data_IF_592964045140
#
_entry.id   IF_592964045140
#
_cell.length_a   1.000
_cell.length_b   1.000
_cell.length_c   1.000
_cell.angle_alpha   90.00
_cell.angle_beta   90.00
_cell.angle_gamma   90.00
#
_symmetry.space_group_name_H-M   'P 1'
#
loop_
_entity.id
_entity.type
_entity.pdbx_description
1 polymer ?
#
# COMPACT_ATOMS: atom_id res chain seq x y z
N UNK A 1 -12.91 14.74 15.03
CA UNK A 1 -12.67 13.44 14.27
C UNK A 1 -11.46 13.86 13.74
N UNK A 2 -10.14 13.50 13.32
CA UNK A 2 -9.00 13.71 12.95
C UNK A 2 -9.12 13.61 11.92
N UNK A 3 -9.02 14.91 10.76
CA UNK A 3 -9.32 15.33 9.11
C UNK A 3 -8.09 13.72 8.89
N UNK A 4 -6.79 14.24 9.33
CA UNK A 4 -6.00 13.24 8.53
C UNK A 4 -6.11 11.89 8.67
N UNK A 5 -6.99 11.40 9.81
CA UNK A 5 -7.20 9.76 9.87
C UNK A 5 -7.85 9.42 8.84
N UNK A 6 -8.81 10.11 8.39
CA UNK A 6 -10.00 9.99 7.46
C UNK A 6 -9.43 9.92 6.17
N UNK A 7 -8.61 11.43 5.50
CA UNK A 7 -7.76 11.12 4.56
C UNK A 7 -6.52 9.60 4.69
N UNK A 8 -6.19 9.36 5.63
CA UNK A 8 -5.31 8.36 5.80
C UNK A 8 -6.41 7.03 5.56
N UNK A 9 -7.20 6.81 5.60
CA UNK A 9 -8.47 5.20 5.30
C UNK A 9 -8.77 5.61 3.92
N UNK A 10 -8.89 6.49 3.53
CA UNK A 10 -9.08 6.66 1.70
C UNK A 10 -7.92 6.49 1.03
N UNK A 11 -6.66 7.16 1.79
CA UNK A 11 -5.50 6.55 0.76
C UNK A 11 -5.31 5.28 0.54
N UNK A 12 -5.39 4.32 2.40
CA UNK A 12 -5.16 2.95 2.65
C UNK A 12 -6.10 2.24 1.76
N UNK A 13 -7.29 2.30 1.65
CA UNK A 13 -8.31 1.76 0.62
C UNK A 13 -8.21 2.31 -0.71
N UNK A 14 -8.06 3.13 -1.29
CA UNK A 14 -6.97 3.30 -2.78
C UNK A 14 -5.85 2.48 -3.02
N UNK A 15 -5.11 2.50 -1.74
CA UNK A 15 -3.84 1.63 -1.97
C UNK A 15 -4.02 0.09 -2.19
N UNK A 16 -5.47 -0.60 -1.21
CA UNK A 16 -5.84 -1.73 -1.60
C UNK A 16 -6.04 -2.03 -2.23
N UNK A 17 -6.92 -1.57 -3.00
CA UNK A 17 -7.61 -1.53 -4.57
C UNK A 17 -6.92 -1.88 -5.51
N UNK A 18 -6.07 -0.79 -5.45
CA UNK A 18 -4.27 -0.81 -6.28
C UNK A 18 -3.77 -2.15 -6.34
N UNK A 19 -3.27 -2.55 -5.37
CA UNK A 19 -2.58 -3.89 -5.55
C UNK A 19 -3.59 -4.64 -5.78
N UNK A 20 -4.82 -5.13 -5.24
CA UNK A 20 -5.78 -6.34 -5.90
C UNK A 20 -5.94 -6.44 -7.93
N UNK A 21 -5.83 -5.00 -8.19
CA UNK A 21 -5.54 -4.87 -9.64
C UNK A 21 -4.50 -5.60 -10.03
N UNK A 22 -2.90 -5.15 -9.44
CA UNK A 22 -2.21 -5.59 -9.57
C UNK A 22 -1.76 -7.13 -9.51
N UNK A 23 -2.27 -7.41 -8.06
CA UNK A 23 -1.81 -8.88 -7.97
C UNK A 23 -3.40 -9.88 -9.39
N UNK A 24 -4.52 -9.43 -9.46
CA UNK A 24 -5.15 -9.86 -10.95
C UNK A 24 -4.48 -10.01 -11.91
N UNK A 25 -3.60 -9.08 -12.45
CA UNK A 25 -3.07 -9.12 -13.26
C UNK A 25 -1.84 -9.85 -13.22
N UNK A 26 -1.49 -10.14 -12.48
CA UNK A 26 -0.21 -11.04 -12.22
C UNK A 26 -0.65 -12.45 -12.44
N UNK A 27 -1.94 -12.71 -11.72
CA UNK A 27 -2.58 -13.92 -11.83
C UNK A 27 -3.18 -14.32 -13.56
N UNK A 28 -3.35 -13.66 -14.51
CA UNK A 28 -3.67 -13.98 -15.87
C UNK A 28 -2.38 -14.00 -16.35
N UNK A 29 -1.42 -13.22 -16.22
CA UNK A 29 -0.50 -13.10 -16.98
C UNK A 29 0.65 -14.16 -16.87
N UNK A 30 0.30 -14.87 -15.39
CA UNK A 30 0.99 -16.06 -15.84
C UNK A 30 0.34 -17.12 -15.62
N UNK A 31 -0.47 -17.69 -16.08
CA UNK A 31 -1.51 -18.26 -16.73
C UNK A 31 -1.49 -18.45 -18.05
N UNK A 32 -0.94 -17.31 -18.67
CA UNK A 32 -1.21 -16.95 -20.11
C UNK A 32 -0.01 -17.53 -20.80
N UNK A 33 1.28 -17.12 -19.59
CA UNK A 33 2.47 -17.69 -20.19
C UNK A 33 2.69 -19.24 -19.92
N UNK A 34 1.66 -20.02 -18.81
CA UNK A 34 2.02 -21.41 -18.30
C UNK A 34 1.05 -22.04 -19.58
N UNK A 35 0.12 -21.22 -20.64
CA UNK A 35 -0.82 -21.90 -21.70
C UNK A 35 -0.13 -21.81 -22.94
N UNK A 36 1.04 -21.16 -23.26
CA UNK A 36 1.44 -20.79 -24.39
C UNK A 36 0.58 -19.83 -25.32
N UNK A 37 -0.33 -18.79 -24.29
CA UNK A 37 -1.21 -18.32 -25.64
C UNK A 37 -0.99 -16.58 -25.75
N UNK A 38 0.32 -16.97 -26.10
CA UNK A 38 0.96 -15.59 -26.09
C UNK A 38 1.15 -15.31 -27.83
N UNK A 39 0.47 -16.33 -28.74
CA UNK A 39 0.39 -15.67 -29.96
C UNK A 39 -0.71 -14.48 -30.12
N UNK A 40 -1.68 -13.92 -29.62
CA UNK A 40 -2.42 -13.05 -30.03
C UNK A 40 -2.52 -12.01 -29.16
N UNK A 41 -1.69 -11.74 -27.71
CA UNK A 41 -2.35 -10.77 -27.18
C UNK A 41 -0.82 -10.08 -26.87
N UNK A 42 -0.21 -9.52 -27.73
CA UNK A 42 1.22 -8.41 -27.36
C UNK A 42 0.74 -6.78 -26.94
N UNK A 43 -0.17 -6.85 -27.67
CA UNK A 43 -0.77 -4.95 -27.15
C UNK A 43 -1.62 -4.46 -26.23
N UNK A 44 -2.22 -5.69 -26.08
CA UNK A 44 -3.23 -6.02 -24.74
C UNK A 44 -2.15 -6.42 -23.55
N UNK A 45 -1.27 -7.18 -23.40
CA UNK A 45 -0.30 -7.21 -22.36
C UNK A 45 0.55 -5.82 -22.20
N UNK A 46 1.06 -5.24 -23.64
CA UNK A 46 1.77 -4.21 -22.95
C UNK A 46 0.75 -2.98 -22.58
N UNK A 47 -0.30 -2.65 -22.88
CA UNK A 47 -1.33 -1.67 -22.56
C UNK A 47 -1.32 -1.98 -20.87
N UNK A 48 -1.46 -3.09 -20.08
CA UNK A 48 -1.78 -3.78 -19.17
C UNK A 48 -0.24 -3.28 -17.94
N UNK A 49 0.63 -3.79 -18.72
CA UNK A 49 2.20 -3.91 -17.80
C UNK A 49 2.46 -2.00 -17.98
N UNK A 50 2.16 -1.57 -18.84
CA UNK A 50 1.81 0.32 -18.80
C UNK A 50 1.48 0.83 -17.41
N UNK A 51 0.15 0.44 -17.51
CA UNK A 51 -1.19 0.52 -16.20
C UNK A 51 -0.72 0.12 -14.73
N UNK A 52 -0.18 -1.37 -15.40
CA UNK A 52 0.74 -1.43 -13.89
C UNK A 52 1.41 -0.46 -13.35
N UNK A 53 2.41 -0.26 -14.39
CA UNK A 53 3.57 0.99 -14.26
C UNK A 53 2.98 2.30 -13.42
N UNK A 54 1.81 2.53 -14.33
CA UNK A 54 1.36 4.12 -13.61
C UNK A 54 0.54 3.66 -12.20
N UNK A 55 0.11 2.83 -11.86
CA UNK A 55 -0.48 2.27 -10.60
C UNK A 55 0.54 2.23 -9.57
N UNK A 56 1.40 1.87 -9.57
CA UNK A 56 2.81 1.92 -9.04
C UNK A 56 3.59 2.57 -8.62
N UNK A 57 3.79 3.40 -9.23
CA UNK A 57 3.98 5.07 -9.77
C UNK A 57 3.04 5.51 -8.45
N UNK A 58 1.53 5.49 -8.70
CA UNK A 58 0.50 5.76 -7.91
C UNK A 58 0.65 5.86 -6.07
N UNK A 59 1.12 4.50 -6.33
CA UNK A 59 1.34 3.94 -4.90
C UNK A 59 2.35 4.81 -4.36
N UNK A 60 3.44 4.92 -4.86
CA UNK A 60 4.60 5.55 -4.03
C UNK A 60 4.40 6.92 -4.05
N UNK A 61 3.24 7.65 -4.53
CA UNK A 61 2.85 9.16 -4.68
C UNK A 61 2.13 9.24 -3.50
N UNK A 62 0.96 8.22 -3.39
CA UNK A 62 -0.07 8.67 -2.08
C UNK A 62 1.20 8.66 -0.70
N UNK A 63 2.42 7.09 -1.07
CA UNK A 63 3.10 6.76 0.57
C UNK A 63 3.77 8.25 0.34
N UNK A 64 4.02 8.79 -0.39
CA UNK A 64 4.80 10.13 -0.50
C UNK A 64 4.39 11.44 0.21
N UNK A 65 2.57 11.67 0.37
CA UNK A 65 1.98 12.20 0.51
C UNK A 65 1.68 12.00 2.10
N UNK A 66 0.82 10.82 2.45
CA UNK A 66 0.91 10.27 3.53
C UNK A 66 2.02 10.73 4.74
N UNK A 67 3.61 10.36 3.70
CA UNK A 67 4.60 10.66 5.15
C UNK A 67 4.73 11.91 4.66
N UNK A 68 4.46 12.98 4.27
CA UNK A 68 4.73 14.59 4.14
C UNK A 68 3.79 15.29 5.56
N UNK A 69 2.64 14.42 4.97
CA UNK A 69 1.28 15.26 5.96
C UNK A 69 1.22 14.54 6.98
N UNK A 70 2.21 13.44 7.67
CA UNK A 70 1.51 12.90 9.01
C UNK A 70 2.26 13.92 10.43
N UNK A 71 3.62 14.51 9.80
CA UNK A 71 4.41 15.73 10.73
C UNK A 71 4.66 15.01 11.76
N UNK A 72 4.80 13.54 12.13
CA UNK A 72 4.91 13.09 13.25
C UNK A 72 4.27 13.23 14.23
N UNK A 73 2.96 13.28 14.43
CA UNK A 73 2.29 13.46 15.62
C UNK A 73 2.52 12.07 16.77
N UNK A 74 3.36 12.23 17.15
CA UNK A 74 3.95 10.62 17.92
C UNK A 74 3.53 10.82 19.54
N UNK A 75 2.86 9.59 19.77
CA UNK A 75 2.76 9.03 20.92
C UNK A 75 3.31 8.13 21.29
N UNK A 76 3.31 8.60 22.87
CA UNK A 76 4.22 7.24 23.69
C UNK A 76 2.89 6.44 24.12
N UNK A 77 2.87 5.43 24.07
CA UNK A 77 2.14 4.24 24.23
C UNK A 77 2.79 3.23 25.31
N UNK A 78 2.55 2.59 25.84
CA UNK A 78 2.55 1.78 27.06
C UNK A 78 2.28 0.01 26.45
N UNK A 79 2.48 -0.79 26.01
CA UNK A 79 2.05 -1.71 25.37
C UNK A 79 2.75 -2.49 26.52
N UNK A 80 1.22 -3.44 27.23
CA UNK A 80 1.82 -4.63 27.92
C UNK A 80 1.80 -5.91 27.32
N UNK A 81 3.12 -6.82 27.33
CA UNK A 81 3.35 -7.88 26.76
C UNK A 81 3.37 -8.69 27.13
N UNK A 82 3.24 -8.73 29.06
CA UNK A 82 2.80 -9.65 29.98
C UNK A 82 2.44 -8.81 31.05
N UNK A 83 1.93 -9.13 32.27
CA UNK A 83 1.69 -8.52 33.60
C UNK A 83 3.12 -7.75 33.98
N UNK A 84 4.40 -8.00 33.45
CA UNK A 84 5.70 -7.87 34.40
C UNK A 84 6.26 -6.79 32.94
N UNK A 85 6.03 -7.23 31.85
CA UNK A 85 7.15 -6.50 30.62
C UNK A 85 6.29 -5.43 30.55
N UNK A 86 5.95 -4.19 30.61
CA UNK A 86 5.45 -3.17 29.64
C UNK A 86 6.73 -2.81 28.85
N UNK A 87 6.37 -2.14 28.08
CA UNK A 87 7.44 -1.91 27.16
C UNK A 87 7.00 -0.39 26.38
N UNK A 88 7.67 0.83 26.49
CA UNK A 88 6.86 2.02 26.30
C UNK A 88 7.36 2.02 24.48
N UNK A 89 6.75 2.74 23.61
CA UNK A 89 6.99 2.41 22.57
C UNK A 89 6.14 4.18 22.32
N UNK A 90 6.66 4.65 21.07
CA UNK A 90 6.76 5.74 20.47
C UNK A 90 6.30 6.12 19.06
N UNK A 91 4.90 6.01 18.33
CA UNK A 91 4.37 6.32 17.23
C UNK A 91 3.30 6.92 16.42
N UNK A 92 4.01 7.40 15.45
CA UNK A 92 3.65 8.31 14.78
C UNK A 92 1.74 7.79 14.31
N UNK A 93 1.08 8.21 15.20
CA UNK A 93 -0.61 8.07 14.39
C UNK A 93 -1.09 8.10 13.28
N UNK A 94 -0.55 8.37 12.37
CA UNK A 94 -0.70 8.73 11.02
C UNK A 94 0.08 7.39 9.85
N UNK A 95 1.71 7.42 10.15
CA UNK A 95 2.52 6.31 9.50
C UNK A 95 2.94 5.20 9.98
N UNK A 96 2.74 5.27 11.37
CA UNK A 96 2.50 4.03 12.18
C UNK A 96 4.54 3.62 12.22
N UNK A 97 5.39 4.87 12.11
CA UNK A 97 6.45 4.74 12.40
C UNK A 97 6.69 4.73 13.59
N UNK A 98 7.67 4.01 14.63
CA UNK A 98 8.31 3.83 15.72
C UNK A 98 9.48 4.27 15.56
N UNK A 99 9.82 4.66 17.19
CA UNK A 99 11.13 5.43 17.38
C UNK A 99 11.58 4.49 18.53
#
# INVERSE_FOLDING_TARGET
MNHNLLLKNKYQNILNNINEIIYIYNEIKNYNIQNNLNDTITEEIQYYEEKYKELSNSILYINSIIYKECQHNYIDDEIDITPELSQRITYCTLCEHTL
#
